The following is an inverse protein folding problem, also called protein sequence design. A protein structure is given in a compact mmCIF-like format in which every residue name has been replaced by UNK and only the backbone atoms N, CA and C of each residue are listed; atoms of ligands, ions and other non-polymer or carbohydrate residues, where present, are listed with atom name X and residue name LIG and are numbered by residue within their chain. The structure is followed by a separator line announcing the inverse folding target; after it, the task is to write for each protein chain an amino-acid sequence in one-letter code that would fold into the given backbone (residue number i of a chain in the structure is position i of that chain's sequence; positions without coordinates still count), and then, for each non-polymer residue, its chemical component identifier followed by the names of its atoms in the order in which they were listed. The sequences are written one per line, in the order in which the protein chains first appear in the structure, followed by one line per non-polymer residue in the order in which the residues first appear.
data_IF_434711127694
#
_entry.id   IF_434711127694
#
_cell.length_a   1.000
_cell.length_b   1.000
_cell.length_c   1.000
_cell.angle_alpha   90.00
_cell.angle_beta   90.00
_cell.angle_gamma   90.00
#
_symmetry.space_group_name_H-M   'P 1'
#
loop_
_entity.id
_entity.type
_entity.pdbx_description
1 polymer ?
#
# COMPACT_ATOMS: atom_id res chain seq x y z
N UNK A 1 -1.13 -27.39 8.05
CA UNK A 1 0.36 -26.81 7.37
C UNK A 1 1.29 -26.79 8.74
N UNK A 2 2.43 -27.05 8.52
CA UNK A 2 3.35 -26.46 9.93
C UNK A 2 3.20 -24.62 9.19
N UNK A 3 3.41 -23.87 10.59
CA UNK A 3 3.80 -22.65 10.27
C UNK A 3 5.11 -22.23 9.25
N UNK A 4 4.59 -22.14 7.97
CA UNK A 4 5.72 -21.98 7.18
C UNK A 4 6.64 -20.37 7.12
N UNK A 5 7.55 -20.61 7.92
CA UNK A 5 8.34 -19.74 7.92
C UNK A 5 8.79 -18.71 7.12
N UNK A 6 7.75 -17.50 6.90
CA UNK A 6 7.68 -16.41 6.03
C UNK A 6 8.72 -16.04 6.16
N UNK A 7 9.96 -16.01 4.83
CA UNK A 7 11.09 -15.01 5.22
C UNK A 7 10.88 -13.35 4.87
N UNK A 8 11.75 -13.12 6.35
CA UNK A 8 12.02 -11.37 6.88
C UNK A 8 13.30 -11.10 6.28
N UNK A 9 13.22 -10.25 5.56
CA UNK A 9 14.16 -9.46 5.14
C UNK A 9 14.71 -8.11 5.83
N UNK A 10 15.62 -7.74 6.26
CA UNK A 10 16.04 -6.28 6.75
C UNK A 10 17.12 -5.94 6.09
N UNK A 11 16.26 -4.57 5.32
CA UNK A 11 16.48 -3.91 4.37
C UNK A 11 17.55 -3.00 4.81
N UNK A 12 17.67 -2.86 6.30
CA UNK A 12 18.28 -1.52 6.95
C UNK A 12 19.74 -2.15 6.62
N UNK A 13 20.05 -3.64 7.04
CA UNK A 13 21.20 -4.49 6.91
C UNK A 13 22.57 -3.56 6.21
N UNK A 14 23.77 -3.12 6.73
CA UNK A 14 24.27 -2.69 5.81
C UNK A 14 25.34 -3.85 4.62
N UNK A 15 25.23 -5.03 5.19
CA UNK A 15 25.32 -6.27 4.01
C UNK A 15 24.68 -6.14 2.72
N UNK A 16 24.83 -5.29 1.91
CA UNK A 16 23.98 -5.18 0.68
C UNK A 16 24.33 -6.77 0.14
N UNK A 17 25.02 -7.31 0.32
CA UNK A 17 25.05 -8.72 -1.07
C UNK A 17 24.54 -9.73 -0.16
N UNK A 18 24.71 -9.61 1.48
CA UNK A 18 23.34 -10.62 2.25
C UNK A 18 22.04 -10.27 1.65
N UNK A 19 21.84 -9.23 1.74
CA UNK A 19 20.23 -8.42 1.55
C UNK A 19 19.88 -9.53 0.07
N UNK A 20 20.86 -8.71 -0.79
CA UNK A 20 20.79 -9.34 -2.30
C UNK A 20 20.17 -10.93 -2.57
N UNK A 21 21.56 -11.15 -1.45
CA UNK A 21 21.17 -13.01 -1.77
C UNK A 21 19.85 -13.39 -0.89
N UNK A 22 19.81 -12.89 0.18
CA UNK A 22 18.47 -13.23 0.71
C UNK A 22 16.80 -13.02 0.25
N UNK A 23 16.91 -12.11 -0.26
CA UNK A 23 15.50 -11.79 -1.50
C UNK A 23 15.73 -12.86 -2.33
N UNK A 24 17.06 -13.27 -3.43
CA UNK A 24 16.91 -13.88 -4.27
C UNK A 24 16.06 -15.19 -3.83
N UNK A 25 17.08 -16.07 -2.59
CA UNK A 25 16.37 -16.99 -1.88
C UNK A 25 15.21 -16.73 -1.60
N UNK A 26 14.58 -15.78 -0.86
CA UNK A 26 13.09 -15.79 -0.86
C UNK A 26 12.29 -15.70 -1.98
N UNK A 27 12.40 -15.07 -2.92
CA UNK A 27 11.72 -15.05 -4.40
C UNK A 27 11.80 -16.22 -4.48
N UNK A 28 13.11 -17.17 -5.02
CA UNK A 28 12.94 -18.45 -5.45
C UNK A 28 12.19 -19.57 -4.49
N UNK A 29 12.67 -19.28 -3.35
CA UNK A 29 11.43 -20.40 -2.79
C UNK A 29 10.06 -20.43 -2.18
N UNK A 30 9.66 -19.06 -2.27
CA UNK A 30 8.46 -18.77 -1.65
C UNK A 30 7.57 -18.07 -3.07
N UNK A 31 8.13 -17.35 -3.85
CA UNK A 31 7.94 -16.14 -4.19
C UNK A 31 7.45 -14.58 -3.35
N UNK A 32 7.42 -14.51 -2.55
CA UNK A 32 7.18 -13.46 -1.26
C UNK A 32 7.93 -13.66 0.37
N UNK A 33 7.99 -12.61 0.67
CA UNK A 33 8.59 -11.97 1.85
C UNK A 33 8.61 -10.72 2.60
N UNK A 34 8.69 -10.62 3.99
CA UNK A 34 8.26 -9.33 4.42
C UNK A 34 9.58 -8.68 4.90
N UNK A 35 9.39 -7.11 4.78
CA UNK A 35 10.36 -5.99 5.08
C UNK A 35 9.42 -5.11 6.15
N UNK A 36 10.61 -4.97 7.09
CA UNK A 36 9.63 -3.85 8.33
C UNK A 36 9.43 -2.53 7.59
N UNK A 37 7.85 -2.05 7.69
CA UNK A 37 8.02 -0.75 6.53
C UNK A 37 7.40 0.46 8.22
N UNK A 38 7.65 1.53 8.00
CA UNK A 38 7.12 2.19 8.71
C UNK A 38 5.52 2.97 7.74
N UNK A 39 5.30 2.33 6.71
CA UNK A 39 4.39 3.58 5.65
C UNK A 39 2.77 2.67 6.58
N UNK A 40 2.85 1.97 7.31
CA UNK A 40 1.25 1.09 7.65
C UNK A 40 1.04 2.04 8.96
N UNK A 41 1.59 2.89 9.26
CA UNK A 41 0.92 3.81 10.69
C UNK A 41 0.25 4.87 9.78
N UNK A 42 0.71 5.66 8.89
CA UNK A 42 -0.03 6.66 8.21
C UNK A 42 -1.23 6.07 7.06
N UNK A 43 -1.19 4.79 6.58
CA UNK A 43 -2.43 4.06 6.25
C UNK A 43 -3.50 4.23 6.91
N UNK A 44 -2.75 3.44 8.63
CA UNK A 44 -4.18 3.73 9.52
C UNK A 44 -5.13 4.46 10.04
N UNK A 45 -4.29 5.06 10.22
CA UNK A 45 -4.57 7.04 10.64
C UNK A 45 -5.27 7.56 9.58
N UNK A 46 -5.24 7.42 8.12
CA UNK A 46 -5.78 7.68 7.48
C UNK A 46 -7.38 6.73 7.67
N UNK A 47 -7.15 5.34 7.55
CA UNK A 47 -8.68 4.55 7.25
C UNK A 47 -9.76 5.51 8.76
N UNK A 48 -9.01 5.10 10.20
CA UNK A 48 -9.67 6.13 10.76
C UNK A 48 -10.45 7.56 10.87
N UNK A 49 -9.88 8.43 9.82
CA UNK A 49 -10.88 9.71 9.30
C UNK A 49 -12.40 9.09 9.71
N UNK A 50 -12.92 10.22 9.56
CA UNK A 50 -14.48 10.62 9.77
C UNK A 50 -14.44 9.79 8.24
N UNK A 51 -15.83 9.61 7.92
CA UNK A 51 -16.43 9.48 7.17
C UNK A 51 -16.55 10.29 5.81
N UNK A 52 -16.34 11.73 6.71
CA UNK A 52 -16.68 12.99 5.64
C UNK A 52 -15.54 13.30 5.24
N UNK A 53 -14.12 13.13 5.93
CA UNK A 53 -12.86 13.40 5.24
C UNK A 53 -12.79 12.62 4.82
N UNK A 54 -12.82 10.88 4.62
CA UNK A 54 -12.53 9.89 3.74
C UNK A 54 -13.64 10.50 2.09
N UNK A 55 -14.79 10.90 2.53
CA UNK A 55 -15.63 10.93 1.31
C UNK A 55 -15.33 12.06 -0.01
N UNK A 56 -14.54 12.73 0.88
CA UNK A 56 -13.51 13.97 -0.13
C UNK A 56 -13.34 13.55 -1.32
N UNK A 57 -12.37 12.12 -0.86
CA UNK A 57 -11.13 11.43 -1.99
C UNK A 57 -12.16 10.03 -2.87
N UNK A 58 -13.34 9.74 -2.11
CA UNK A 58 -13.90 9.08 -2.89
C UNK A 58 -14.12 8.99 -4.50
N UNK A 59 -13.98 7.66 -5.63
CA UNK A 59 -14.33 8.19 -6.78
C UNK A 59 -14.53 6.47 -7.28
N UNK A 60 -15.37 6.33 -8.31
CA UNK A 60 -15.54 5.18 -8.71
C UNK A 60 -14.96 5.29 -10.53
N UNK A 61 -14.52 6.47 -10.67
CA UNK A 61 -14.28 6.52 -12.02
C UNK A 61 -12.48 5.75 -12.14
N UNK A 62 -12.25 4.95 -12.72
CA UNK A 62 -10.65 4.12 -12.76
C UNK A 62 -9.91 4.61 -13.51
N UNK A 63 -10.08 6.23 -13.97
CA UNK A 63 -8.90 7.14 -14.55
C UNK A 63 -8.43 7.77 -13.63
N UNK A 64 -8.97 7.53 -12.38
CA UNK A 64 -8.96 8.85 -11.60
C UNK A 64 -7.30 8.29 -10.40
N UNK A 65 -6.23 9.11 -10.94
CA UNK A 65 -4.80 8.53 -10.31
C UNK A 65 -4.71 8.81 -8.63
N UNK A 66 -6.08 9.67 -8.06
CA UNK A 66 -5.44 9.27 -6.38
C UNK A 66 -7.33 8.78 -6.54
N UNK A 67 -8.14 8.03 -5.71
CA UNK A 67 -9.26 8.02 -5.25
C UNK A 67 -9.31 6.83 -3.85
N UNK A 68 -10.02 6.66 -3.20
CA UNK A 68 -10.81 5.85 -2.11
C UNK A 68 -11.91 5.16 -2.56
N UNK A 69 -11.72 4.02 -2.87
CA UNK A 69 -13.19 3.31 -3.37
C UNK A 69 -13.21 2.12 -2.56
N UNK A 70 -14.58 1.44 -2.41
CA UNK A 70 -15.11 0.39 -2.41
C UNK A 70 -15.08 -0.76 -3.22
N UNK A 71 -15.18 -2.25 -2.99
CA UNK A 71 -14.45 -3.18 -4.08
C UNK A 71 -13.77 -2.67 -4.94
N UNK A 72 -13.50 -3.31 -5.64
CA UNK A 72 -12.47 -3.23 -7.39
C UNK A 72 -13.97 -2.69 -8.64
N UNK A 73 -14.93 -3.16 -8.78
CA UNK A 73 -15.91 -2.56 -9.64
C UNK A 73 -17.27 -3.10 -9.41
N UNK A 74 -18.01 -2.45 -8.23
CA UNK A 74 -19.27 -2.35 -7.58
C UNK A 74 -20.18 -3.00 -8.59
N UNK A 75 -20.01 -2.49 -9.85
CA UNK A 75 -21.61 -2.41 -11.26
C UNK A 75 -21.23 -3.78 -11.79
N UNK A 76 -19.82 -4.33 -12.11
CA UNK A 76 -19.35 -5.51 -12.96
C UNK A 76 -19.21 -6.82 -12.05
N UNK A 77 -18.68 -6.65 -10.70
CA UNK A 77 -18.95 -7.40 -9.59
C UNK A 77 -19.96 -8.72 -9.39
N UNK A 78 -20.04 -9.96 -9.51
CA UNK A 78 -21.25 -10.62 -9.32
C UNK A 78 -20.96 -11.18 -7.95
N UNK A 79 -19.07 -10.84 -7.39
CA UNK A 79 -19.24 -11.29 -6.10
C UNK A 79 -18.29 -9.77 -5.44
N UNK A 80 -18.93 -9.50 -4.58
CA UNK A 80 -17.93 -7.80 -3.75
C UNK A 80 -17.03 -8.50 -2.79
N UNK A 81 -15.57 -7.82 -3.05
CA UNK A 81 -14.28 -7.79 -2.10
C UNK A 81 -14.74 -6.73 -0.77
N UNK A 82 -15.13 -7.60 0.29
CA UNK A 82 -15.00 -6.96 1.66
C UNK A 82 -14.04 -5.88 2.01
N UNK A 83 -13.83 -4.72 1.20
CA UNK A 83 -12.10 -3.81 1.65
C UNK A 83 -13.03 -2.48 0.80
N UNK A 84 -11.98 -1.46 1.80
CA UNK A 84 -11.80 -0.18 1.13
C UNK A 84 -10.49 -0.38 1.10
N UNK A 85 -9.87 0.47 -0.28
CA UNK A 85 -8.71 0.84 -0.72
C UNK A 85 -8.53 2.45 -0.86
N UNK A 86 -7.32 3.03 -0.57
CA UNK A 86 -6.82 4.15 -1.35
C UNK A 86 -5.87 3.74 -2.10
N UNK A 87 -6.34 4.50 -3.49
CA UNK A 87 -5.10 4.44 -4.41
C UNK A 87 -4.59 5.59 -4.73
N UNK A 88 -3.09 5.27 -4.62
CA UNK A 88 -1.88 6.21 -4.99
C UNK A 88 -1.37 6.11 -5.82
N UNK A 89 -0.96 7.36 -7.22
CA UNK A 89 0.19 7.06 -7.98
C UNK A 89 1.18 7.58 -7.13
N UNK A 90 2.42 6.96 -7.63
CA UNK A 90 3.43 7.13 -7.01
C UNK A 90 4.81 7.50 -8.01
N UNK A 91 4.61 7.38 -9.35
CA UNK A 91 5.91 7.30 -10.25
C UNK A 91 5.26 8.25 -11.70
N UNK A 92 5.87 9.08 -12.03
CA UNK A 92 6.97 9.93 -10.92
C UNK A 92 6.39 10.76 -9.81
N UNK A 93 7.24 10.66 -8.83
CA UNK A 93 6.74 11.12 -8.03
C UNK A 93 6.16 12.55 -7.28
N UNK A 94 6.94 13.71 -7.98
CA UNK A 94 6.93 14.93 -8.27
C UNK A 94 5.56 14.94 -8.70
N UNK A 95 4.76 14.29 -9.71
CA UNK A 95 3.49 14.83 -10.17
C UNK A 95 2.34 14.43 -9.15
N UNK A 96 2.66 13.42 -8.98
CA UNK A 96 1.62 13.06 -7.86
C UNK A 96 0.74 13.38 -6.12
N UNK A 97 2.11 13.35 -5.78
CA UNK A 97 2.72 14.03 -4.26
C UNK A 97 1.35 15.30 -3.89
N UNK A 98 1.83 15.91 -4.73
CA UNK A 98 0.41 17.26 -4.70
C UNK A 98 -1.15 16.65 -4.67
N UNK A 99 -1.09 15.72 -5.25
CA UNK A 99 -2.72 15.11 -5.35
C UNK A 99 -3.17 14.26 -4.12
N UNK A 100 -1.91 13.49 -3.47
CA UNK A 100 -2.10 12.43 -2.23
C UNK A 100 -3.23 13.68 -1.11
N UNK A 101 -3.48 12.44 -0.32
CA UNK A 101 -4.45 12.94 0.87
C UNK A 101 -3.60 13.93 1.46
N UNK A 102 -3.91 15.24 1.98
CA UNK A 102 -3.38 16.06 2.94
C UNK A 102 -3.37 15.93 4.29
N UNK A 103 -4.64 14.97 4.79
CA UNK A 103 -4.75 14.50 5.87
C UNK A 103 -4.85 12.83 5.55
N UNK A 104 -4.22 11.95 6.87
CA UNK A 104 -2.74 12.56 7.71
C UNK A 104 -1.82 13.27 6.73
N UNK A 105 -0.75 14.69 7.69
CA UNK A 105 -0.07 15.32 6.96
C UNK A 105 1.45 14.32 5.89
N UNK A 106 1.97 13.22 7.07
CA UNK A 106 2.90 12.62 5.99
C UNK A 106 2.49 11.67 5.18
N UNK A 107 1.39 11.84 4.54
CA UNK A 107 1.14 10.95 2.78
C UNK A 107 2.23 12.14 2.36
N UNK A 108 1.87 13.44 2.41
CA UNK A 108 2.67 14.91 1.79
C UNK A 108 4.59 14.64 1.98
N UNK A 109 4.44 14.69 2.99
CA UNK A 109 6.02 15.09 3.79
C UNK A 109 6.84 14.02 4.00
N UNK A 110 6.34 12.75 3.82
CA UNK A 110 7.80 11.48 4.06
C UNK A 110 8.60 11.47 3.36
#
# INVERSE_FOLDING_TARGET
VPDADIPVVDLANPDRAAVVAQIGAACSSHGFFQVMLAAMAVAHDFFRLSPEEKAKLYSDDPAKKMRLSTSFNVRKETVHNWRDYLRLHCHPLEQFVPEWPANPPPFRYS
#
